data_IF_208008619907
#
_entry.id   IF_208008619907
#
_cell.length_a   1.000
_cell.length_b   1.000
_cell.length_c   1.000
_cell.angle_alpha   90.00
_cell.angle_beta   90.00
_cell.angle_gamma   90.00
#
_symmetry.space_group_name_H-M   'P 1'
#
loop_
_entity.id
_entity.type
_entity.pdbx_description
1 polymer ?
#
# COMPACT_ATOMS: atom_id res chain seq x y z
N UNK A 1 30.15 56.61 25.33
CA UNK A 1 29.26 55.63 25.80
C UNK A 1 28.25 55.13 25.11
N UNK A 2 28.27 54.03 24.14
CA UNK A 2 27.31 53.82 23.16
C UNK A 2 26.37 52.76 23.71
N UNK A 3 25.38 52.84 24.26
CA UNK A 3 24.59 51.29 24.56
C UNK A 3 23.98 51.02 23.46
N UNK A 4 24.72 49.90 23.25
CA UNK A 4 23.42 48.88 22.20
C UNK A 4 22.82 47.99 23.07
N UNK A 5 20.95 48.29 22.67
CA UNK A 5 20.05 47.51 22.89
C UNK A 5 20.01 46.18 21.95
N UNK A 6 20.31 44.99 22.66
CA UNK A 6 20.18 43.58 22.21
C UNK A 6 17.96 43.55 22.01
N UNK A 7 17.83 43.39 20.93
CA UNK A 7 16.54 43.23 21.13
C UNK A 7 16.09 41.70 21.12
N UNK A 8 15.26 40.68 22.09
CA UNK A 8 15.55 39.73 21.67
C UNK A 8 13.98 39.40 20.94
N UNK A 9 14.42 38.57 19.63
CA UNK A 9 12.70 38.11 18.90
C UNK A 9 12.40 36.74 19.25
N UNK A 10 12.05 36.88 20.06
CA UNK A 10 10.88 35.21 20.76
C UNK A 10 10.25 35.22 19.37
N UNK A 11 10.71 33.82 18.43
CA UNK A 11 9.90 33.06 17.59
C UNK A 11 8.37 31.98 18.24
N UNK A 12 7.73 32.91 18.27
CA UNK A 12 6.41 31.78 18.54
C UNK A 12 6.54 30.55 17.72
N UNK A 13 7.20 29.70 17.85
CA UNK A 13 6.86 28.41 17.33
C UNK A 13 5.46 27.45 16.99
N UNK A 14 4.89 28.02 16.12
CA UNK A 14 3.62 27.22 16.17
C UNK A 14 4.50 25.55 16.13
N UNK A 15 3.72 24.45 16.82
CA UNK A 15 3.61 23.51 16.85
C UNK A 15 3.05 22.87 15.45
N UNK A 16 3.78 22.94 14.35
CA UNK A 16 3.45 21.70 13.57
C UNK A 16 3.53 20.57 13.86
N UNK A 17 2.80 19.89 13.63
CA UNK A 17 3.31 18.24 13.53
C UNK A 17 4.00 17.66 12.48
N UNK A 18 5.58 17.96 12.24
CA UNK A 18 6.19 17.80 11.21
C UNK A 18 6.62 16.66 11.70
N UNK A 19 5.41 15.66 10.53
CA UNK A 19 6.34 14.32 9.87
C UNK A 19 7.71 14.51 10.02
N UNK A 20 8.64 14.01 10.99
CA UNK A 20 9.98 14.25 10.57
C UNK A 20 10.14 13.64 9.48
N UNK A 21 10.66 14.39 8.68
CA UNK A 21 11.79 13.71 7.15
C UNK A 21 12.52 12.75 7.79
N UNK A 22 11.99 11.22 7.65
CA UNK A 22 13.19 10.80 7.74
C UNK A 22 14.05 10.46 7.09
N UNK A 23 15.56 10.66 7.18
CA UNK A 23 16.53 10.62 6.47
C UNK A 23 16.43 8.97 5.97
N UNK A 24 16.66 9.33 4.82
CA UNK A 24 16.64 8.24 3.67
C UNK A 24 17.57 7.42 3.93
N UNK A 25 18.40 7.55 4.63
CA UNK A 25 19.64 6.54 5.10
C UNK A 25 19.51 5.89 6.43
N UNK A 26 18.34 6.08 7.64
CA UNK A 26 18.49 5.33 8.25
C UNK A 26 17.43 3.82 7.95
N UNK A 27 16.58 4.06 7.35
CA UNK A 27 15.45 3.21 6.95
C UNK A 27 15.14 3.15 5.64
N UNK A 28 15.48 1.77 4.49
CA UNK A 28 14.83 1.70 3.14
C UNK A 28 13.30 2.09 3.15
N UNK A 29 13.27 2.13 1.75
CA UNK A 29 11.87 2.34 1.38
C UNK A 29 11.05 1.01 1.49
N UNK A 30 9.76 0.41 1.64
CA UNK A 30 9.28 -0.25 1.57
C UNK A 30 9.21 -0.71 0.25
N UNK A 31 10.06 -1.50 -0.03
CA UNK A 31 9.56 -2.52 -1.76
C UNK A 31 8.31 -3.80 -2.12
N UNK A 32 8.53 -3.66 -2.78
CA UNK A 32 7.48 -4.77 -3.44
C UNK A 32 7.86 -6.14 -3.99
N UNK A 33 7.59 -7.43 -3.75
CA UNK A 33 7.35 -8.28 -5.03
C UNK A 33 6.35 -9.06 -4.95
N UNK A 34 5.96 -9.38 -6.24
CA UNK A 34 4.94 -10.49 -6.60
C UNK A 34 5.25 -11.67 -7.33
N UNK A 35 4.44 -12.51 -6.66
CA UNK A 35 4.16 -13.99 -7.51
C UNK A 35 2.78 -14.25 -7.33
N UNK A 36 2.66 -15.07 -8.36
CA UNK A 36 0.73 -15.51 -8.57
C UNK A 36 0.69 -17.11 -8.76
N UNK A 37 0.01 -17.69 -8.10
CA UNK A 37 0.13 -18.85 -8.03
C UNK A 37 -0.81 -19.44 -9.59
N UNK A 38 -1.25 -20.47 -9.24
CA UNK A 38 -1.69 -21.61 -10.53
C UNK A 38 -3.09 -20.23 -11.32
N UNK A 39 -3.23 -20.48 -12.63
CA UNK A 39 -4.15 -19.90 -12.90
C UNK A 39 -5.63 -20.52 -12.85
N UNK A 40 -6.69 -19.76 -12.66
CA UNK A 40 -7.71 -19.81 -12.12
C UNK A 40 -8.98 -19.87 -13.66
N UNK A 41 -10.09 -19.76 -13.73
CA UNK A 41 -10.70 -19.99 -15.01
C UNK A 41 -10.92 -18.33 -14.94
N UNK A 42 -11.00 -17.42 -16.38
CA UNK A 42 -11.07 -16.50 -16.76
C UNK A 42 -10.38 -15.54 -17.63
N UNK A 43 -10.04 -14.20 -17.22
CA UNK A 43 -8.70 -13.24 -18.09
C UNK A 43 -7.69 -13.69 -16.44
N UNK A 44 -6.74 -14.65 -16.15
CA UNK A 44 -5.79 -14.75 -15.19
C UNK A 44 -4.90 -13.65 -15.13
N UNK A 45 -5.26 -13.86 -13.63
CA UNK A 45 -4.12 -12.61 -12.82
C UNK A 45 -2.59 -13.66 -12.78
N UNK A 46 -1.96 -13.04 -13.49
CA UNK A 46 -0.62 -13.79 -13.51
C UNK A 46 0.45 -12.34 -13.44
N UNK A 47 1.21 -12.76 -12.83
CA UNK A 47 2.41 -11.84 -12.63
C UNK A 47 2.91 -11.10 -13.65
N UNK A 48 2.54 -11.55 -14.53
CA UNK A 48 2.71 -10.69 -16.56
C UNK A 48 1.89 -9.60 -16.90
N UNK A 49 0.45 -10.39 -16.37
CA UNK A 49 -0.92 -9.54 -16.51
C UNK A 49 -0.55 -8.05 -15.81
N UNK A 50 -0.26 -8.40 -14.27
CA UNK A 50 -0.09 -7.43 -13.61
C UNK A 50 0.83 -6.23 -13.59
N UNK A 51 1.89 -6.39 -14.65
CA UNK A 51 2.90 -5.51 -15.28
C UNK A 51 2.19 -4.25 -15.98
N UNK A 52 0.82 -4.95 -16.75
CA UNK A 52 0.83 -4.08 -17.22
C UNK A 52 -0.23 -2.42 -16.62
N UNK A 53 -0.16 -1.62 -17.52
CA UNK A 53 -0.08 -0.40 -16.91
C UNK A 53 -1.63 0.00 -16.04
N UNK A 54 -1.58 0.05 -14.71
CA UNK A 54 -3.30 0.19 -13.99
C UNK A 54 -4.05 1.20 -14.33
N UNK A 55 -3.30 2.27 -15.19
CA UNK A 55 -3.97 3.90 -15.49
C UNK A 55 -4.60 3.22 -16.91
N UNK A 56 -3.96 2.54 -17.82
CA UNK A 56 -5.23 2.24 -19.20
C UNK A 56 -6.34 1.50 -18.67
N UNK A 57 -7.37 1.87 -19.25
CA UNK A 57 -8.58 1.35 -19.20
C UNK A 57 -9.38 0.38 -19.44
N UNK A 58 -8.29 -0.31 -20.81
CA UNK A 58 -8.47 -1.74 -21.19
C UNK A 58 -7.44 -2.68 -20.86
N UNK A 59 -6.63 -2.35 -19.80
CA UNK A 59 -5.99 -3.19 -19.00
C UNK A 59 -6.21 -3.38 -17.38
N UNK A 60 -5.91 -4.66 -16.94
CA UNK A 60 -6.26 -5.07 -15.68
C UNK A 60 -4.56 -5.47 -14.89
N UNK A 61 -3.82 -4.00 -15.16
CA UNK A 61 -2.75 -4.20 -14.39
C UNK A 61 -2.36 -3.95 -12.70
N UNK A 62 -1.33 -3.76 -12.12
CA UNK A 62 -0.83 -3.30 -11.03
C UNK A 62 -2.02 -4.13 -9.88
N UNK A 63 -1.67 -3.33 -8.53
CA UNK A 63 -2.37 -4.22 -7.80
C UNK A 63 -2.40 -2.93 -6.21
N UNK A 64 -3.65 -3.22 -5.79
CA UNK A 64 -3.84 -2.05 -4.61
C UNK A 64 -3.28 -2.62 -3.31
N UNK A 65 -3.39 -1.70 -2.08
CA UNK A 65 -2.69 -1.94 -0.60
C UNK A 65 -3.04 -1.01 -0.01
N UNK A 66 -3.49 -1.94 1.00
CA UNK A 66 -3.80 -1.27 2.16
C UNK A 66 -3.07 -1.52 3.25
N UNK A 67 -2.10 -1.03 4.14
CA UNK A 67 -1.20 -1.13 4.80
C UNK A 67 -1.49 -0.66 6.37
N UNK A 68 -1.06 -1.30 7.48
CA UNK A 68 -1.85 -0.95 8.72
C UNK A 68 -0.25 -1.04 9.92
N UNK A 69 0.02 0.52 9.94
CA UNK A 69 1.07 0.42 11.48
C UNK A 69 0.71 0.08 12.47
N UNK A 70 0.39 -0.51 13.27
CA UNK A 70 0.67 -1.22 14.46
C UNK A 70 1.50 -1.18 15.72
N UNK A 71 2.36 -0.03 15.61
CA UNK A 71 3.50 0.20 16.46
C UNK A 71 4.05 -2.10 16.89
N UNK A 72 4.44 -1.85 18.11
CA UNK A 72 4.92 -3.03 18.64
C UNK A 72 3.96 -4.51 18.56
N UNK A 73 2.82 -4.04 18.62
CA UNK A 73 1.54 -4.77 18.46
C UNK A 73 1.43 -6.20 17.23
N UNK A 74 0.96 -7.10 17.74
CA UNK A 74 0.29 -7.88 16.38
C UNK A 74 -0.83 -7.29 16.02
N UNK A 75 -1.10 -7.08 14.46
CA UNK A 75 -2.21 -6.76 14.16
C UNK A 75 -3.41 -7.69 14.31
N UNK A 76 -3.60 -8.68 14.86
CA UNK A 76 -4.99 -9.66 14.72
C UNK A 76 -5.10 -8.57 16.27
N UNK A 77 -4.28 -8.30 17.68
CA UNK A 77 -3.98 -7.83 18.83
C UNK A 77 -5.49 -6.70 18.41
N UNK A 78 -4.80 -5.95 17.62
CA UNK A 78 -5.48 -4.25 17.53
C UNK A 78 -6.20 -4.39 16.34
N UNK A 79 -6.54 -4.97 15.38
CA UNK A 79 -7.40 -4.70 14.23
C UNK A 79 -8.74 -4.17 14.60
N UNK A 80 -9.48 -4.08 15.55
CA UNK A 80 -10.58 -3.59 15.63
C UNK A 80 -10.59 -1.98 15.88
N UNK A 81 -9.32 -1.34 16.26
CA UNK A 81 -9.00 0.11 16.50
C UNK A 81 -7.54 0.50 15.39
N UNK A 82 -7.03 -0.69 14.45
CA UNK A 82 -6.53 0.14 13.38
C UNK A 82 -7.20 0.81 12.55
N UNK A 83 -6.35 1.20 11.87
CA UNK A 83 -7.21 1.64 10.28
C UNK A 83 -6.00 1.39 9.34
N UNK A 84 -6.07 1.64 8.00
CA UNK A 84 -4.97 1.53 7.23
C UNK A 84 -4.31 2.72 6.63
N UNK A 85 -4.18 3.68 7.65
CA UNK A 85 -3.16 4.68 7.92
C UNK A 85 -1.68 4.72 7.05
N UNK A 86 -1.37 3.70 7.27
CA UNK A 86 0.24 3.72 6.43
C UNK A 86 0.26 3.94 4.76
N UNK A 87 -0.89 2.59 4.16
CA UNK A 87 -1.34 3.22 2.57
C UNK A 87 -2.63 2.58 2.56
N UNK A 88 -3.58 3.23 1.72
CA UNK A 88 -5.34 3.14 1.99
C UNK A 88 -5.13 2.59 0.21
N UNK A 89 -5.71 2.11 -0.24
CA UNK A 89 -5.62 1.45 -2.14
C UNK A 89 -4.29 2.19 -1.96
N UNK A 90 -3.35 2.63 -2.06
CA UNK A 90 -2.41 2.67 -2.70
C UNK A 90 -1.87 1.80 -3.91
N UNK A 91 -2.07 2.09 -5.09
CA UNK A 91 -1.38 1.88 -6.13
C UNK A 91 -0.11 1.56 -6.10
N UNK A 92 0.45 0.18 -6.48
CA UNK A 92 1.39 -0.40 -6.93
C UNK A 92 1.17 -1.06 -8.29
N UNK A 93 2.42 -0.14 -9.23
CA UNK A 93 2.85 -0.54 -11.02
C UNK A 93 3.68 -0.80 -10.95
N UNK A 94 4.22 -1.78 -12.07
CA UNK A 94 5.52 -2.27 -12.51
C UNK A 94 5.97 -1.02 -13.76
N UNK A 95 7.58 -0.80 -13.31
CA UNK A 95 8.19 0.26 -13.87
C UNK A 95 9.19 -1.04 -14.42
N UNK A 96 8.80 -0.90 -15.90
CA UNK A 96 9.22 -1.70 -17.09
C UNK A 96 10.89 -1.47 -17.44
N UNK A 97 11.20 -0.03 -17.31
CA UNK A 97 12.56 0.58 -17.20
C UNK A 97 13.41 -0.07 -16.63
N UNK A 98 13.04 0.35 -15.10
CA UNK A 98 13.95 -0.54 -14.00
C UNK A 98 13.68 -1.77 -13.34
N UNK A 99 12.59 -2.72 -13.93
CA UNK A 99 12.00 -3.73 -13.46
C UNK A 99 12.11 -4.08 -12.41
N UNK A 100 11.22 -3.20 -11.30
CA UNK A 100 10.57 -3.30 -10.43
C UNK A 100 9.09 -2.68 -9.89
N UNK A 101 8.45 -3.12 -8.79
CA UNK A 101 7.34 -2.10 -8.23
C UNK A 101 7.71 -1.12 -7.85
N UNK A 102 6.61 0.14 -8.21
CA UNK A 102 6.62 1.21 -7.55
C UNK A 102 5.18 2.07 -7.55
N UNK A 103 5.58 2.96 -6.37
CA UNK A 103 4.48 3.32 -5.91
C UNK A 103 4.50 5.04 -5.54
N UNK A 104 3.65 5.66 -5.67
CA UNK A 104 3.77 7.31 -5.01
C UNK A 104 2.60 7.46 -4.24
N UNK A 105 2.47 8.16 -3.15
CA UNK A 105 3.92 9.06 -2.07
C UNK A 105 4.75 7.77 -2.01
N UNK A 106 6.21 7.59 -1.83
CA UNK A 106 6.89 6.62 -0.89
C UNK A 106 6.89 6.64 0.28
N UNK A 107 6.43 5.12 0.96
CA UNK A 107 7.03 5.04 2.08
C UNK A 107 7.98 4.59 2.63
N UNK A 108 8.34 4.63 3.94
CA UNK A 108 9.77 4.14 4.34
C UNK A 108 9.49 3.48 5.55
N UNK A 109 9.93 2.43 6.24
CA UNK A 109 9.64 1.65 7.50
C UNK A 109 9.79 2.68 8.87
N UNK A 110 9.42 2.10 9.87
CA UNK A 110 9.18 3.25 10.71
C UNK A 110 10.90 2.67 11.33
N UNK A 111 11.28 3.73 12.45
CA UNK A 111 12.46 4.40 13.00
C UNK A 111 13.37 3.12 14.08
N UNK A 112 11.52 3.17 14.65
CA UNK A 112 11.37 1.91 16.03
C UNK A 112 11.66 0.71 15.81
N UNK A 113 12.84 0.08 16.15
CA UNK A 113 12.80 -1.19 16.74
C UNK A 113 11.57 -2.11 16.86
N UNK A 114 11.42 -2.93 16.18
CA UNK A 114 10.27 -4.02 15.88
C UNK A 114 9.10 -3.19 15.89
N UNK A 115 9.28 -2.69 15.06
CA UNK A 115 7.46 -1.60 14.55
C UNK A 115 6.87 -2.53 13.73
N UNK A 116 5.63 -2.59 13.65
CA UNK A 116 5.09 -3.74 12.37
C UNK A 116 4.56 -2.79 11.82
N UNK A 117 3.89 -3.37 10.40
CA UNK A 117 2.99 -3.11 9.38
C UNK A 117 2.02 -4.28 9.08
N UNK A 118 1.43 -4.50 8.47
CA UNK A 118 0.61 -5.54 8.04
C UNK A 118 0.30 -4.91 7.09
N UNK A 119 0.48 -5.75 5.88
CA UNK A 119 -0.01 -5.65 4.25
C UNK A 119 -1.16 -6.86 3.93
N UNK A 120 -2.10 -5.67 3.18
CA UNK A 120 -3.16 -6.43 2.49
C UNK A 120 -2.93 -5.80 1.03
N UNK A 121 -3.00 -6.94 0.20
CA UNK A 121 -2.82 -6.96 -1.27
C UNK A 121 -4.11 -7.57 -1.89
N UNK A 122 -4.95 -6.55 -3.31
CA UNK A 122 -5.24 -7.54 -4.22
C UNK A 122 -4.97 -6.91 -5.57
N UNK A 123 -5.51 -7.54 -6.70
CA UNK A 123 -4.94 -7.30 -7.87
C UNK A 123 -6.15 -8.13 -8.54
N UNK A 124 -6.83 -7.02 -9.59
CA UNK A 124 -6.49 -5.55 -10.70
C UNK A 124 -6.33 -4.62 -9.85
N UNK A 125 -5.65 -3.52 -9.51
CA UNK A 125 -5.82 -2.41 -8.89
C UNK A 125 -7.37 -1.97 -9.52
N UNK A 126 -7.82 -1.34 -8.76
CA UNK A 126 -8.92 -0.21 -8.79
C UNK A 126 -8.70 0.80 -8.33
N UNK A 127 -9.22 2.18 -9.20
CA UNK A 127 -9.05 3.45 -8.69
C UNK A 127 -10.14 4.07 -7.98
N UNK A 128 -11.67 3.72 -8.41
CA UNK A 128 -12.73 3.93 -8.03
C UNK A 128 -12.98 2.77 -6.91
N UNK A 129 -12.29 2.63 -5.79
CA UNK A 129 -12.49 1.27 -4.67
C UNK A 129 -13.82 1.64 -4.08
N UNK A 130 -14.54 2.88 -4.45
CA UNK A 130 -15.98 3.05 -3.45
C UNK A 130 -16.91 1.81 -4.11
N UNK A 131 -17.00 2.12 -5.95
CA UNK A 131 -17.88 1.72 -7.10
C UNK A 131 -17.02 0.80 -7.85
N UNK A 132 -16.16 0.27 -7.64
CA UNK A 132 -15.33 -0.77 -8.42
C UNK A 132 -15.94 -0.65 -10.09
N UNK A 133 -15.67 0.83 -10.96
CA UNK A 133 -15.79 1.01 -11.69
C UNK A 133 -15.21 0.56 -13.16
N UNK A 134 -13.70 0.23 -12.90
CA UNK A 134 -13.14 -0.76 -13.67
C UNK A 134 -13.03 -2.44 -13.40
N UNK A 135 -12.33 -2.57 -12.36
CA UNK A 135 -12.20 -4.52 -12.20
C UNK A 135 -13.79 -4.75 -11.37
N UNK A 136 -14.59 -3.64 -10.63
CA UNK A 136 -15.50 -4.86 -9.73
C UNK A 136 -15.41 -4.71 -8.66
N UNK A 137 -14.33 -4.36 -8.28
CA UNK A 137 -13.63 -4.27 -7.13
C UNK A 137 -13.98 -3.34 -6.22
N UNK A 138 -14.21 -3.62 -4.56
CA UNK A 138 -14.96 -2.36 -3.92
C UNK A 138 -14.19 -2.41 -2.55
N UNK A 139 -13.62 -2.02 -2.10
CA UNK A 139 -12.71 -2.18 -0.43
C UNK A 139 -13.31 -1.60 0.72
N UNK A 140 -13.04 -1.91 1.74
CA UNK A 140 -12.91 -0.75 3.08
C UNK A 140 -12.28 0.24 3.02
N UNK A 141 -13.39 1.71 3.63
CA UNK A 141 -12.82 2.98 3.50
C UNK A 141 -11.47 3.29 4.45
N UNK A 142 -10.87 4.13 4.51
CA UNK A 142 -9.53 4.21 5.12
C UNK A 142 -9.74 4.31 6.42
N UNK A 143 -10.98 4.61 6.90
CA UNK A 143 -11.38 5.15 8.37
C UNK A 143 -11.67 3.61 8.62
N UNK A 144 -12.29 2.68 8.03
CA UNK A 144 -12.66 1.27 8.44
C UNK A 144 -11.50 0.63 9.48
N UNK A 145 -11.67 0.49 10.63
CA UNK A 145 -10.38 -0.87 10.67
C UNK A 145 -11.36 -1.89 11.17
N UNK A 146 -10.01 -3.15 10.98
CA UNK A 146 -10.42 -4.48 11.20
C UNK A 146 -9.78 -5.02 9.89
N UNK A 147 -9.37 -6.47 9.73
CA UNK A 147 -8.97 -6.79 8.32
C UNK A 147 -10.16 -5.87 7.13
N UNK A 148 -9.07 -5.16 5.96
CA UNK A 148 -9.57 -4.88 4.92
C UNK A 148 -10.56 -5.95 4.00
N UNK A 149 -12.13 -5.56 3.75
CA UNK A 149 -13.13 -6.60 3.43
C UNK A 149 -12.85 -5.95 1.81
N UNK A 150 -12.93 -7.14 1.03
CA UNK A 150 -13.07 -6.98 -1.09
C UNK A 150 -14.27 -7.56 -1.36
N UNK A 151 -15.07 -6.39 -1.70
CA UNK A 151 -16.43 -7.14 -2.08
C UNK A 151 -16.16 -6.78 -3.86
N UNK A 152 -16.41 -8.12 -4.64
CA UNK A 152 -16.14 -8.21 -5.73
C UNK A 152 -17.75 -8.31 -6.63
N UNK A 153 -17.91 -7.04 -7.67
CA UNK A 153 -19.16 -7.09 -8.39
C UNK A 153 -19.04 -7.02 -9.38
N UNK A 154 -20.09 -8.39 -9.96
CA UNK A 154 -19.80 -9.16 -10.98
C UNK A 154 -20.78 -8.36 -12.19
N UNK A 155 -19.61 -7.68 -13.69
CA UNK A 155 -20.24 -6.90 -14.41
C UNK A 155 -21.44 -8.27 -14.94
N UNK A 156 -22.47 -8.14 -14.63
CA UNK A 156 -23.55 -8.78 -15.79
C UNK A 156 -23.54 -8.82 -16.86
N UNK A 157 -22.84 -7.80 -17.92
CA UNK A 157 -23.13 -7.34 -19.01
C UNK A 157 -21.96 -7.83 -19.56
N UNK A 158 -21.40 -8.58 -19.05
CA UNK A 158 -19.42 -9.04 -19.37
C UNK A 158 -19.62 -10.61 -19.81
N UNK A 159 -18.83 -11.22 -20.94
CA UNK A 159 -18.88 -12.63 -21.22
C UNK A 159 -17.98 -13.14 -20.02
N UNK A 160 -18.29 -14.66 -19.53
CA UNK A 160 -17.33 -15.16 -18.32
C UNK A 160 -15.89 -14.87 -19.09
N UNK A 161 -15.38 -15.45 -20.37
CA UNK A 161 -14.07 -14.93 -20.76
C UNK A 161 -13.85 -13.80 -20.79
N UNK A 162 -14.18 -12.76 -20.02
CA UNK A 162 -14.19 -11.43 -20.01
C UNK A 162 -13.73 -10.76 -18.45
N UNK A 163 -14.56 -11.52 -17.62
CA UNK A 163 -14.33 -11.89 -15.82
C UNK A 163 -12.80 -11.81 -15.62
N UNK A 164 -12.41 -10.60 -15.15
CA UNK A 164 -10.95 -10.39 -14.79
C UNK A 164 -11.48 -11.27 -13.25
N UNK A 165 -10.13 -12.64 -13.04
CA UNK A 165 -9.91 -12.88 -11.60
C UNK A 165 -10.02 -11.88 -10.37
N UNK A 166 -10.17 -12.05 -9.67
CA UNK A 166 -10.11 -11.51 -8.16
C UNK A 166 -8.53 -12.23 -7.76
N UNK A 167 -7.52 -11.62 -7.11
CA UNK A 167 -6.53 -12.33 -6.35
C UNK A 167 -6.22 -11.34 -5.07
N UNK A 168 -5.74 -12.01 -4.14
CA UNK A 168 -5.67 -11.16 -3.00
C UNK A 168 -4.04 -11.50 -2.34
N UNK A 169 -4.11 -10.98 -1.39
CA UNK A 169 -2.28 -11.76 -0.99
C UNK A 169 -2.31 -10.82 0.60
N UNK A 170 -1.75 -11.30 1.92
CA UNK A 170 -1.20 -10.35 2.75
C UNK A 170 -0.29 -11.10 3.23
N UNK A 171 0.35 -9.76 4.08
CA UNK A 171 1.69 -10.15 4.99
C UNK A 171 1.71 -9.15 6.24
N UNK A 172 0.99 -10.22 7.34
CA UNK A 172 1.08 -9.26 8.42
C UNK A 172 2.07 -9.14 9.47
N UNK A 173 2.24 -8.31 10.25
CA UNK A 173 2.82 -8.07 11.28
C UNK A 173 5.10 -7.71 10.99
N UNK A 174 5.08 -7.68 9.56
CA UNK A 174 6.26 -7.43 9.13
C UNK A 174 6.69 -6.39 9.71
N UNK A 175 8.20 -6.43 10.06
CA UNK A 175 9.22 -5.55 10.72
C UNK A 175 10.20 -5.49 9.44
N UNK A 176 10.85 -4.36 9.33
CA UNK A 176 12.08 -4.45 9.05
C UNK A 176 13.13 -4.69 9.46
N UNK A 177 14.22 -5.80 8.35
CA UNK A 177 15.07 -6.46 8.30
C UNK A 177 16.35 -6.37 7.32
N UNK A 178 17.43 -5.88 7.81
CA UNK A 178 18.19 -5.98 7.18
C UNK A 178 18.28 -6.71 5.43
N UNK A 179 18.42 -8.19 6.15
CA UNK A 179 18.48 -9.47 5.68
C UNK A 179 17.01 -9.15 4.07
N UNK A 180 16.28 -8.85 4.18
CA UNK A 180 14.88 -8.19 3.69
C UNK A 180 15.24 -7.22 2.35
N UNK A 181 15.89 -6.29 2.92
CA UNK A 181 16.52 -5.05 2.45
C UNK A 181 14.69 -3.78 2.10
N UNK A 182 14.22 -4.72 3.64
CA UNK A 182 12.69 -3.67 3.60
C UNK A 182 11.69 -4.11 2.16
N UNK A 183 11.52 -5.38 1.59
CA UNK A 183 10.99 -6.17 0.61
C UNK A 183 9.90 -6.67 1.23
N UNK A 184 8.92 -6.73 0.44
CA UNK A 184 7.74 -7.11 1.37
C UNK A 184 7.38 -7.99 -0.05
N UNK A 185 7.39 -9.68 -0.31
CA UNK A 185 6.79 -10.11 -1.42
C UNK A 185 5.22 -10.94 -0.81
N UNK A 186 4.64 -10.52 -2.12
CA UNK A 186 3.34 -11.09 -2.16
C UNK A 186 3.12 -12.32 -2.68
N UNK A 187 2.49 -13.48 -2.43
CA UNK A 187 2.02 -14.41 -3.37
C UNK A 187 0.54 -14.82 -3.22
N UNK A 188 -0.14 -13.80 -4.55
CA UNK A 188 -1.73 -14.01 -4.76
C UNK A 188 -1.92 -15.60 -5.42
N UNK A 189 -3.71 -15.25 -4.72
CA UNK A 189 -4.47 -16.45 -4.40
C UNK A 189 -5.82 -15.98 -5.16
#
# INVERSE_FOLDING_TARGET
>A
AMMLSLAALTIAGCSQNEVTEISPDAHPQVGFGVYTGVPTRGVDMTTESMKDDPTDANKYGGFGIMAYFTGQDNFETVKTTVTPSFMHNQMVKFDGTNNVWTYSPVKYWPNRQNDKISFFAYAPYESDWQNGSKSGVITSAATAPGIPYIKFKLKTTDKLDKMVDLVVADQRDKTYTAENGGKISFTFE
#
